data_IF_897976416997
#
_entry.id   IF_897976416997
#
_cell.length_a   1.000
_cell.length_b   1.000
_cell.length_c   1.000
_cell.angle_alpha   90.00
_cell.angle_beta   90.00
_cell.angle_gamma   90.00
#
_symmetry.space_group_name_H-M   'P 1'
#
loop_
_entity.id
_entity.type
_entity.pdbx_description
1 polymer ?
#
# COMPACT_ATOMS: atom_id res chain seq x y z
N UNK A 1 -21.49 -8.37 -16.84
CA UNK A 1 -21.70 -8.31 -18.39
C UNK A 1 -20.87 -9.48 -19.01
N UNK A 2 -21.41 -10.08 -19.18
CA UNK A 2 -20.93 -11.61 -20.25
C UNK A 2 -20.77 -11.49 -21.42
N UNK A 3 -19.41 -11.35 -22.28
CA UNK A 3 -18.93 -11.07 -23.28
C UNK A 3 -19.15 -13.03 -24.11
N UNK A 4 -19.86 -13.65 -24.63
CA UNK A 4 -19.71 -14.42 -25.64
C UNK A 4 -19.05 -14.51 -26.98
N UNK A 5 -17.45 -14.82 -26.91
CA UNK A 5 -16.84 -14.80 -27.95
C UNK A 5 -17.25 -16.20 -28.91
N UNK A 6 -18.17 -15.50 -30.09
CA UNK A 6 -17.92 -16.34 -31.13
C UNK A 6 -16.58 -16.13 -32.09
N UNK A 7 -16.11 -17.77 -32.95
CA UNK A 7 -14.79 -18.27 -33.33
C UNK A 7 -14.69 -17.24 -34.57
N UNK A 8 -15.28 -15.99 -34.63
CA UNK A 8 -14.87 -15.42 -35.84
C UNK A 8 -13.50 -14.13 -35.53
N UNK A 9 -12.95 -13.77 -35.92
CA UNK A 9 -11.63 -13.48 -36.36
C UNK A 9 -12.20 -11.52 -36.04
N UNK A 10 -12.29 -11.33 -34.42
CA UNK A 10 -12.80 -9.84 -34.06
C UNK A 10 -11.36 -9.40 -33.87
N UNK A 11 -10.94 -8.37 -34.48
CA UNK A 11 -10.01 -7.04 -34.69
C UNK A 11 -10.43 -5.97 -33.67
N UNK A 12 -11.59 -6.26 -32.30
CA UNK A 12 -11.40 -5.33 -31.15
C UNK A 12 -11.19 -5.84 -30.23
N UNK A 13 -10.20 -5.16 -29.48
CA UNK A 13 -10.09 -5.37 -27.85
C UNK A 13 -11.01 -4.36 -27.60
N UNK A 14 -11.26 -5.22 -26.57
CA UNK A 14 -12.71 -5.17 -25.50
C UNK A 14 -12.06 -5.19 -24.33
N UNK A 15 -12.66 -3.76 -23.81
CA UNK A 15 -11.97 -3.24 -21.91
C UNK A 15 -12.78 -3.11 -21.37
N UNK A 16 -13.07 -3.98 -19.93
CA UNK A 16 -13.98 -4.28 -19.15
C UNK A 16 -13.51 -3.75 -17.56
N UNK A 17 -14.13 -2.65 -16.70
CA UNK A 17 -13.52 -2.32 -16.04
C UNK A 17 -14.73 -3.04 -14.59
N UNK A 18 -14.53 -2.68 -13.68
CA UNK A 18 -15.00 -3.54 -12.27
C UNK A 18 -13.95 -3.69 -10.80
N UNK A 19 -14.78 -2.69 -10.28
CA UNK A 19 -13.75 -2.48 -8.63
C UNK A 19 -13.95 -4.07 -7.71
N UNK A 20 -14.60 -4.92 -8.34
CA UNK A 20 -14.75 -6.11 -7.72
C UNK A 20 -14.84 -7.19 -8.69
N UNK A 21 -13.82 -7.31 -9.65
CA UNK A 21 -13.23 -8.26 -10.73
C UNK A 21 -12.69 -9.26 -10.28
N UNK A 22 -11.85 -9.09 -9.14
CA UNK A 22 -11.41 -10.14 -8.38
C UNK A 22 -12.06 -11.21 -7.67
N UNK A 23 -12.97 -10.34 -6.35
CA UNK A 23 -13.73 -10.95 -5.85
C UNK A 23 -14.50 -12.07 -6.60
N UNK A 24 -15.06 -11.56 -7.79
CA UNK A 24 -15.89 -12.49 -8.71
C UNK A 24 -15.13 -13.72 -9.06
N UNK A 25 -14.20 -13.64 -9.31
CA UNK A 25 -13.09 -14.94 -9.86
C UNK A 25 -12.19 -15.21 -8.63
N UNK A 26 -12.46 -15.23 -7.51
CA UNK A 26 -12.23 -15.87 -6.34
C UNK A 26 -13.50 -16.94 -5.90
N UNK A 27 -14.91 -16.23 -5.86
CA UNK A 27 -15.83 -17.10 -5.41
C UNK A 27 -16.63 -18.13 -6.77
N UNK A 28 -16.11 -17.61 -7.82
CA UNK A 28 -16.27 -18.60 -8.93
C UNK A 28 -15.47 -20.23 -8.25
N UNK A 29 -13.75 -19.92 -8.06
CA UNK A 29 -13.39 -21.24 -7.50
C UNK A 29 -13.68 -21.78 -5.67
N UNK A 30 -14.72 -21.45 -5.21
CA UNK A 30 -15.56 -22.01 -3.66
C UNK A 30 -16.52 -22.29 -4.12
N UNK A 31 -17.55 -22.24 -5.94
CA UNK A 31 -18.84 -22.65 -5.75
C UNK A 31 -18.69 -23.82 -6.21
N UNK A 32 -17.17 -24.57 -6.79
CA UNK A 32 -17.03 -25.95 -6.82
C UNK A 32 -16.73 -26.69 -5.78
N UNK A 33 -16.93 -26.40 -4.79
CA UNK A 33 -16.49 -27.27 -3.43
C UNK A 33 -18.42 -27.45 -2.86
N UNK A 34 -19.02 -26.19 -3.32
CA UNK A 34 -20.46 -26.41 -1.99
C UNK A 34 -21.54 -26.92 -3.22
N UNK A 35 -21.22 -27.45 -4.17
CA UNK A 35 -22.27 -28.51 -4.45
C UNK A 35 -23.79 -27.56 -4.92
N UNK A 36 -24.19 -26.67 -5.36
CA UNK A 36 -25.13 -25.69 -5.83
C UNK A 36 -25.17 -26.04 -7.03
N UNK A 37 -26.18 -26.29 -7.61
CA UNK A 37 -26.35 -26.99 -8.91
C UNK A 37 -26.38 -25.81 -10.40
N UNK A 38 -25.62 -24.29 -9.82
CA UNK A 38 -25.29 -23.31 -11.07
C UNK A 38 -23.84 -23.97 -11.62
N UNK A 39 -23.81 -23.99 -12.52
CA UNK A 39 -22.76 -24.51 -13.87
C UNK A 39 -21.75 -22.94 -13.32
N UNK A 40 -20.56 -23.17 -12.93
CA UNK A 40 -19.30 -22.46 -12.62
C UNK A 40 -18.90 -21.59 -13.70
N UNK A 41 -19.59 -20.70 -14.14
CA UNK A 41 -18.80 -19.55 -15.00
C UNK A 41 -17.63 -19.36 -15.86
N UNK A 42 -17.15 -20.09 -16.06
CA UNK A 42 -15.65 -20.32 -16.10
C UNK A 42 -15.14 -18.96 -16.76
N UNK A 43 -13.81 -18.85 -16.58
CA UNK A 43 -13.16 -17.28 -16.78
C UNK A 43 -12.49 -18.09 -18.22
N UNK A 44 -11.92 -17.56 -19.08
CA UNK A 44 -12.02 -17.81 -20.24
C UNK A 44 -10.12 -17.85 -20.53
N UNK A 45 -9.38 -18.55 -19.83
CA UNK A 45 -7.95 -18.77 -19.08
C UNK A 45 -7.21 -18.80 -20.40
N UNK A 46 -6.60 -17.67 -20.42
CA UNK A 46 -5.47 -17.68 -21.35
C UNK A 46 -5.71 -16.73 -22.78
N UNK A 47 -7.25 -16.28 -22.27
CA UNK A 47 -7.90 -15.35 -23.45
C UNK A 47 -8.54 -13.90 -23.16
N UNK A 48 -8.00 -13.63 -21.60
CA UNK A 48 -8.15 -12.20 -20.99
C UNK A 48 -6.83 -12.49 -20.31
N UNK A 49 -6.23 -10.70 -20.15
CA UNK A 49 -5.23 -9.99 -19.52
C UNK A 49 -6.30 -9.59 -18.79
N UNK A 50 -5.31 -9.71 -17.60
CA UNK A 50 -5.83 -8.98 -16.08
C UNK A 50 -5.16 -7.67 -16.17
N UNK A 51 -5.70 -6.40 -16.24
CA UNK A 51 -4.28 -5.31 -15.60
C UNK A 51 -5.39 -4.53 -14.46
N UNK A 52 -4.63 -4.92 -13.47
CA UNK A 52 -4.69 -3.60 -12.20
C UNK A 52 -4.42 -2.42 -12.02
N UNK A 53 -5.69 -1.77 -11.81
CA UNK A 53 -5.71 -0.73 -11.54
C UNK A 53 -5.84 0.30 -10.48
N UNK A 54 -4.18 0.60 -9.82
CA UNK A 54 -3.93 0.83 -8.44
C UNK A 54 -4.38 2.63 -8.29
N UNK A 55 -4.23 3.24 -7.33
CA UNK A 55 -4.70 4.40 -6.96
C UNK A 55 -3.07 4.88 -7.37
N UNK A 56 -3.49 6.52 -7.49
CA UNK A 56 -2.27 7.19 -8.74
C UNK A 56 -0.92 6.77 -7.68
N UNK A 57 0.07 6.12 -8.30
CA UNK A 57 1.06 6.83 -7.47
C UNK A 57 1.56 8.43 -7.57
N UNK A 58 3.34 8.85 -6.57
CA UNK A 58 3.57 9.53 -6.17
C UNK A 58 3.64 10.63 -7.75
N UNK A 59 4.47 9.69 -8.55
CA UNK A 59 4.78 10.02 -10.26
C UNK A 59 4.07 10.40 -10.69
N UNK A 60 2.58 9.84 -10.94
CA UNK A 60 0.79 10.16 -11.79
C UNK A 60 0.69 11.50 -11.24
N UNK A 61 0.61 11.32 -9.53
CA UNK A 61 0.40 12.73 -9.12
C UNK A 61 0.96 13.95 -9.03
N UNK A 62 2.45 13.84 -9.55
CA UNK A 62 3.35 14.85 -9.28
C UNK A 62 3.19 15.85 -10.74
N UNK A 63 2.83 14.81 -11.50
CA UNK A 63 2.52 14.88 -13.04
C UNK A 63 1.44 15.92 -13.38
N UNK A 64 0.48 15.46 -12.49
CA UNK A 64 -0.97 16.28 -12.77
C UNK A 64 -1.14 17.40 -12.18
N UNK A 65 -0.15 17.42 -10.44
CA UNK A 65 -0.10 18.25 -9.98
C UNK A 65 0.98 19.41 -10.30
N UNK A 66 1.92 19.54 -11.02
CA UNK A 66 3.12 20.78 -11.20
C UNK A 66 3.82 19.52 -12.28
N UNK A 67 3.63 19.78 -13.66
CA UNK A 67 4.37 19.04 -14.64
C UNK A 67 5.75 19.29 -14.78
N UNK A 68 6.15 20.74 -14.64
CA UNK A 68 7.23 21.35 -14.70
C UNK A 68 8.39 20.49 -13.97
N UNK A 69 7.74 20.79 -12.62
CA UNK A 69 8.39 19.55 -11.63
C UNK A 69 8.48 18.10 -11.72
N UNK A 70 7.28 17.78 -12.12
CA UNK A 70 7.69 16.00 -12.84
C UNK A 70 8.64 16.42 -13.99
N UNK A 71 9.22 16.80 -14.74
CA UNK A 71 10.16 17.10 -15.91
C UNK A 71 11.15 16.74 -14.66
N UNK A 72 11.50 17.65 -13.78
CA UNK A 72 12.83 17.67 -12.82
C UNK A 72 12.75 16.34 -12.41
N UNK A 73 11.93 15.88 -11.44
CA UNK A 73 11.93 14.55 -11.01
C UNK A 73 12.11 12.97 -12.08
N UNK A 74 11.48 13.51 -12.90
CA UNK A 74 12.11 11.75 -13.76
C UNK A 74 13.56 12.13 -13.99
N UNK A 75 14.38 13.17 -14.01
CA UNK A 75 16.37 13.23 -14.49
C UNK A 75 16.76 13.05 -13.51
N UNK A 76 15.84 12.73 -11.77
CA UNK A 76 16.33 12.43 -10.67
C UNK A 76 16.75 11.01 -10.80
N UNK A 77 18.17 10.68 -10.79
CA UNK A 77 19.15 9.08 -10.68
C UNK A 77 20.37 9.80 -10.03
N UNK A 78 21.21 8.30 -9.19
CA UNK A 78 22.14 8.42 -8.52
C UNK A 78 21.89 8.48 -7.64
N UNK A 79 22.78 9.14 -6.76
CA UNK A 79 22.90 8.98 -4.99
C UNK A 79 23.04 10.26 -4.22
N UNK A 80 23.48 11.53 -5.29
CA UNK A 80 23.86 13.31 -4.94
C UNK A 80 22.81 13.58 -4.87
N UNK A 81 22.98 14.62 -3.63
CA UNK A 81 22.12 15.55 -3.24
C UNK A 81 21.26 16.13 -3.79
N UNK A 82 19.97 16.35 -4.13
CA UNK A 82 19.23 17.13 -4.75
C UNK A 82 19.49 18.67 -4.55
N UNK A 83 19.55 19.55 -5.29
CA UNK A 83 19.39 21.50 -4.75
C UNK A 83 18.65 20.99 -3.89
N UNK A 84 18.70 22.64 -2.83
CA UNK A 84 17.09 21.93 -1.51
C UNK A 84 16.28 22.97 -2.62
N UNK A 85 16.16 24.01 -3.20
CA UNK A 85 14.86 24.31 -3.95
C UNK A 85 13.90 23.65 -4.19
N UNK A 86 14.39 21.92 -5.16
CA UNK A 86 13.45 21.42 -5.97
C UNK A 86 13.50 20.28 -4.81
N UNK A 87 14.61 19.78 -3.42
CA UNK A 87 14.19 18.96 -2.49
C UNK A 87 12.63 19.33 -1.60
N UNK A 88 12.83 20.77 -1.22
CA UNK A 88 11.81 21.77 -0.88
C UNK A 88 10.18 21.48 -1.80
N UNK A 89 10.41 21.64 -2.89
CA UNK A 89 8.92 21.39 -3.55
C UNK A 89 8.53 20.37 -3.87
N UNK A 90 9.55 19.24 -3.94
CA UNK A 90 9.27 18.02 -3.81
C UNK A 90 8.38 17.60 -2.64
N UNK A 91 8.90 17.85 -0.75
CA UNK A 91 8.38 17.57 -0.30
C UNK A 91 7.19 18.09 0.41
N UNK A 92 6.41 19.32 -0.42
CA UNK A 92 5.78 19.79 -0.23
C UNK A 92 4.17 19.47 -1.40
N UNK A 93 4.84 18.59 -2.49
CA UNK A 93 4.17 17.96 -3.73
C UNK A 93 3.70 16.49 -2.53
N UNK A 94 4.62 16.07 -2.09
CA UNK A 94 4.63 14.86 -0.96
C UNK A 94 3.62 14.92 -0.19
N UNK A 95 3.40 15.99 0.90
CA UNK A 95 2.70 16.52 1.85
C UNK A 95 1.18 16.61 1.28
N UNK A 96 1.22 17.12 0.01
CA UNK A 96 -0.47 17.19 -0.71
C UNK A 96 -0.72 15.96 -0.89
N UNK A 97 0.42 15.21 -1.60
CA UNK A 97 -0.16 13.82 -1.77
C UNK A 97 0.02 12.44 -0.68
N UNK A 98 0.30 12.69 0.19
CA UNK A 98 -0.18 12.31 1.68
C UNK A 98 -2.01 12.58 1.87
N UNK A 99 -2.15 13.98 2.08
CA UNK A 99 -3.19 14.37 2.06
C UNK A 99 -4.05 14.42 1.47
N UNK A 100 -4.12 13.87 -0.06
CA UNK A 100 -4.77 13.93 -1.12
C UNK A 100 -5.52 12.14 -1.40
N UNK A 101 -4.04 11.24 -1.17
CA UNK A 101 -3.83 10.50 -1.79
C UNK A 101 -3.81 10.52 -3.22
N UNK A 102 -3.81 8.88 -3.88
CA UNK A 102 -3.74 8.86 -5.45
C UNK A 102 -5.53 8.20 -5.55
N UNK A 103 -6.70 8.45 -5.04
CA UNK A 103 -7.74 8.45 -5.48
C UNK A 103 -7.91 9.69 -7.30
N UNK A 104 -8.02 9.16 -8.33
CA UNK A 104 -8.04 10.13 -8.93
C UNK A 104 -9.32 11.41 -9.25
N UNK A 105 -10.45 10.80 -8.60
CA UNK A 105 -11.12 12.33 -8.20
C UNK A 105 -10.83 13.26 -7.35
N UNK A 106 -10.13 12.83 -6.44
CA UNK A 106 -9.77 13.73 -4.93
C UNK A 106 -8.78 14.20 -6.11
N UNK A 107 -7.59 13.47 -6.58
CA UNK A 107 -6.50 14.70 -6.93
C UNK A 107 -7.46 15.45 -7.89
N UNK A 108 -8.07 15.27 -9.07
CA UNK A 108 -8.37 16.03 -9.79
C UNK A 108 -9.12 17.52 -8.72
N UNK A 109 -10.31 16.91 -8.11
CA UNK A 109 -10.68 18.25 -7.24
C UNK A 109 -9.71 19.20 -6.02
N UNK A 110 -8.69 18.55 -5.71
CA UNK A 110 -7.74 19.50 -5.52
C UNK A 110 -6.84 19.92 -5.83
N UNK A 111 -6.49 19.45 -6.89
CA UNK A 111 -5.85 20.43 -8.09
C UNK A 111 -6.50 21.65 -8.81
N UNK A 112 -7.74 21.31 -8.85
CA UNK A 112 -8.62 22.34 -9.29
C UNK A 112 -9.37 23.36 -8.64
N UNK A 113 -9.39 23.13 -7.40
CA UNK A 113 -10.19 24.04 -6.40
C UNK A 113 -9.07 23.94 -4.81
N UNK A 114 -7.83 23.36 -5.08
CA UNK A 114 -7.13 23.90 -3.50
C UNK A 114 -8.05 23.62 -2.59
N UNK A 115 -9.52 22.97 -2.29
CA UNK A 115 -10.65 23.33 -1.28
C UNK A 115 -10.33 21.71 -0.14
N UNK A 116 -9.64 21.79 0.75
CA UNK A 116 -9.75 20.70 1.63
C UNK A 116 -10.62 20.07 2.19
N UNK A 117 -11.84 20.87 2.48
CA UNK A 117 -13.37 20.21 2.48
C UNK A 117 -13.61 19.76 2.01
N UNK A 118 -13.44 19.89 0.78
CA UNK A 118 -14.00 19.23 -0.47
C UNK A 118 -13.57 17.83 -0.66
N UNK A 119 -11.96 17.90 -0.68
CA UNK A 119 -11.31 16.34 -0.70
C UNK A 119 -11.77 15.80 0.85
N UNK A 120 -11.76 15.83 1.44
CA UNK A 120 -12.22 15.29 3.02
C UNK A 120 -13.67 14.82 2.47
N UNK A 121 -14.50 15.68 1.92
CA UNK A 121 -15.98 15.46 1.86
C UNK A 121 -15.80 13.75 0.44
N UNK A 122 -15.21 14.40 -0.06
CA UNK A 122 -14.95 13.38 -1.32
C UNK A 122 -14.32 11.93 -1.18
N UNK A 123 -13.14 12.01 -0.38
CA UNK A 123 -12.98 10.70 0.73
C UNK A 123 -13.83 10.06 1.42
N UNK A 124 -14.56 10.84 2.03
CA UNK A 124 -15.25 10.11 3.26
C UNK A 124 -16.68 9.71 2.04
N UNK A 125 -17.15 10.14 0.76
CA UNK A 125 -18.23 9.65 -0.06
C UNK A 125 -17.57 7.96 -0.92
N UNK A 126 -16.14 8.37 -1.00
CA UNK A 126 -15.29 7.13 -1.34
C UNK A 126 -15.28 5.76 -0.23
N UNK A 127 -15.34 6.23 0.62
CA UNK A 127 -15.41 5.26 2.35
C UNK A 127 -16.58 4.32 1.75
N UNK A 128 -17.57 5.53 2.34
CA UNK A 128 -19.14 5.52 2.17
C UNK A 128 -19.38 4.26 0.97
N UNK A 129 -18.47 4.73 0.00
CA UNK A 129 -19.16 3.52 -1.24
C UNK A 129 -18.44 1.99 -1.02
N UNK A 130 -17.01 2.31 -0.76
CA UNK A 130 -16.52 0.88 -0.86
C UNK A 130 -17.03 0.13 0.68
N UNK A 131 -18.10 0.48 1.78
CA UNK A 131 -18.50 0.22 2.78
C UNK A 131 -19.94 -0.49 2.70
N UNK A 132 -20.59 0.29 1.79
CA UNK A 132 -21.62 -0.37 0.79
C UNK A 132 -21.58 -1.53 0.02
N UNK A 133 -20.20 -1.07 -1.21
CA UNK A 133 -20.02 -2.57 -1.96
C UNK A 133 -19.74 -3.87 -1.03
N UNK A 134 -18.96 -4.08 -0.52
CA UNK A 134 -18.53 -4.77 1.21
C UNK A 134 -20.48 -5.31 1.32
N UNK A 135 -20.81 -4.72 2.12
CA UNK A 135 -22.78 -4.97 2.19
C UNK A 135 -23.09 -5.51 0.82
N UNK A 136 -23.30 -5.14 0.13
CA UNK A 136 -23.60 -5.90 -1.53
C UNK A 136 -23.15 -6.98 -1.73
N UNK A 137 -21.76 -7.44 -1.64
CA UNK A 137 -21.06 -8.24 -2.38
C UNK A 137 -20.77 -9.59 -1.24
N UNK A 138 -20.44 -8.75 0.13
CA UNK A 138 -19.37 -9.78 1.09
C UNK A 138 -20.09 -10.67 1.51
N UNK A 139 -21.57 -10.99 1.50
CA UNK A 139 -22.67 -11.56 1.69
C UNK A 139 -23.11 -11.84 2.78
N UNK A 140 -24.27 -11.98 3.48
CA UNK A 140 -25.26 -11.53 4.61
C UNK A 140 -24.15 -11.96 6.04
N UNK A 141 -23.32 -12.76 5.98
CA UNK A 141 -22.74 -13.47 7.43
C UNK A 141 -21.21 -12.64 7.28
N UNK A 142 -20.59 -12.45 6.45
CA UNK A 142 -19.31 -11.84 6.08
C UNK A 142 -19.23 -10.50 6.25
N UNK A 143 -20.12 -9.89 5.22
CA UNK A 143 -20.17 -8.48 5.33
C UNK A 143 -19.66 -7.66 6.62
N UNK A 144 -20.35 -7.78 7.49
CA UNK A 144 -20.18 -7.42 8.92
C UNK A 144 -18.52 -8.02 9.84
N UNK A 145 -18.23 -8.86 9.26
CA UNK A 145 -16.49 -9.43 10.03
C UNK A 145 -15.81 -8.61 8.67
N UNK A 146 -16.47 -8.49 7.59
CA UNK A 146 -15.17 -7.46 6.07
C UNK A 146 -15.52 -5.61 6.64
N UNK A 147 -16.22 -5.16 7.37
CA UNK A 147 -16.67 -3.72 7.95
C UNK A 147 -15.73 -3.79 9.18
N UNK A 148 -15.91 -4.94 9.83
CA UNK A 148 -14.93 -4.58 11.24
C UNK A 148 -13.92 -4.70 11.16
N UNK A 149 -13.11 -5.58 10.00
CA UNK A 149 -11.43 -5.79 9.49
C UNK A 149 -11.03 -4.15 8.72
N UNK A 150 -11.69 -4.11 7.89
CA UNK A 150 -11.65 -2.33 7.58
C UNK A 150 -11.86 -1.17 8.22
N UNK A 151 -12.52 -1.29 9.38
CA UNK A 151 -12.50 -0.14 10.03
C UNK A 151 -11.45 -0.13 11.31
N UNK A 152 -10.87 -1.58 11.88
CA UNK A 152 -10.00 -2.01 12.72
C UNK A 152 -8.54 -1.47 12.42
N UNK A 153 -8.45 -1.24 10.75
CA UNK A 153 -6.50 -1.12 10.34
C UNK A 153 -6.37 0.27 11.01
N UNK A 154 -6.95 1.65 11.01
CA UNK A 154 -6.37 2.92 11.99
C UNK A 154 -5.70 2.49 13.48
N UNK A 155 -6.80 1.84 14.30
CA UNK A 155 -6.50 1.22 15.10
C UNK A 155 -5.20 -0.13 15.82
N UNK A 156 -5.18 -0.68 14.11
CA UNK A 156 -4.07 -1.81 14.62
C UNK A 156 -2.82 -1.19 13.99
N UNK A 157 -2.73 -0.16 12.90
CA UNK A 157 -1.96 0.41 12.78
C UNK A 157 -1.16 1.17 13.84
N UNK A 158 -2.05 1.87 14.77
CA UNK A 158 -1.59 3.06 15.73
C UNK A 158 -0.64 2.04 17.07
N UNK A 159 -1.16 0.81 17.13
CA UNK A 159 0.05 -0.17 17.94
C UNK A 159 1.83 0.29 17.66
N UNK A 160 2.50 -0.32 18.60
CA UNK A 160 3.78 -0.17 18.47
C UNK A 160 4.40 -1.23 17.76
N UNK A 161 3.92 -2.61 17.24
CA UNK A 161 4.27 -3.58 16.46
C UNK A 161 3.54 -3.33 15.25
N UNK A 162 2.69 -2.66 15.04
CA UNK A 162 1.83 -2.65 13.60
C UNK A 162 1.40 -3.97 13.42
N UNK A 163 2.08 -5.04 13.90
CA UNK A 163 1.17 -6.63 13.82
C UNK A 163 0.35 -6.74 13.82
N UNK A 164 -1.18 -7.64 12.99
CA UNK A 164 -2.87 -7.56 13.09
C UNK A 164 -3.41 -8.27 13.71
N UNK A 165 -3.87 -8.07 15.39
CA UNK A 165 -4.46 -8.45 16.42
C UNK A 165 -5.44 -9.02 16.16
N UNK A 166 -5.79 -9.82 16.11
CA UNK A 166 -7.23 -10.71 16.10
C UNK A 166 -8.28 -10.00 17.57
N UNK A 167 -7.78 -10.19 18.52
CA UNK A 167 -8.66 -10.29 20.08
C UNK A 167 -8.50 -8.97 19.96
N UNK A 168 -7.85 -7.55 19.14
CA UNK A 168 -8.44 -6.55 19.10
C UNK A 168 -9.65 -5.78 18.07
N UNK A 169 -10.34 -6.93 17.58
CA UNK A 169 -11.21 -6.77 16.82
C UNK A 169 -12.45 -7.12 17.77
N UNK A 170 -12.37 -8.22 18.72
CA UNK A 170 -13.43 -8.52 19.51
C UNK A 170 -12.60 -9.13 20.54
N UNK A 171 -13.13 -9.04 21.99
CA UNK A 171 -12.84 -10.11 22.71
C UNK A 171 -13.04 -11.53 22.42
N UNK A 172 -11.80 -12.51 22.55
CA UNK A 172 -12.14 -14.22 22.24
C UNK A 172 -11.71 -14.59 20.20
N UNK A 173 -11.89 -12.84 19.77
CA UNK A 173 -11.40 -13.64 18.26
C UNK A 173 -10.56 -14.20 17.58
N UNK A 174 -10.16 -14.87 16.99
CA UNK A 174 -9.51 -15.93 16.24
C UNK A 174 -9.31 -15.90 15.15
N UNK A 175 -8.28 -16.13 14.26
CA UNK A 175 -7.73 -16.18 12.76
C UNK A 175 -8.60 -16.72 12.19
N UNK A 176 -9.50 -18.48 12.66
CA UNK A 176 -10.25 -18.86 11.91
C UNK A 176 -12.11 -18.01 11.47
N UNK A 177 -11.89 -17.17 12.63
CA UNK A 177 -13.57 -16.22 12.68
C UNK A 177 -13.38 -15.18 11.46
N UNK A 178 -11.93 -14.69 11.41
CA UNK A 178 -11.58 -13.42 10.31
C UNK A 178 -10.67 -13.79 8.81
N UNK A 179 -10.28 -14.77 8.82
CA UNK A 179 -9.47 -15.47 7.31
C UNK A 179 -10.24 -15.01 6.50
N UNK A 180 -10.94 -15.14 6.25
CA UNK A 180 -11.97 -15.42 4.85
C UNK A 180 -12.18 -13.49 5.01
N UNK A 181 -12.76 -13.32 5.76
CA UNK A 181 -13.40 -11.42 5.33
C UNK A 181 -11.62 -10.52 5.11
N UNK A 182 -10.70 -11.19 5.48
CA UNK A 182 -9.31 -10.52 5.08
C UNK A 182 -8.91 -11.03 3.81
N UNK A 183 -8.93 -11.88 3.31
CA UNK A 183 -9.10 -12.79 2.30
C UNK A 183 -9.75 -11.82 0.84
N UNK A 184 -10.95 -11.64 1.50
CA UNK A 184 -12.00 -10.88 0.66
C UNK A 184 -11.37 -9.63 0.35
N UNK A 185 -11.07 -8.68 1.18
CA UNK A 185 -10.67 -7.39 1.19
C UNK A 185 -9.22 -7.35 0.49
N UNK A 186 -8.35 -8.25 0.58
CA UNK A 186 -6.86 -8.25 -0.07
C UNK A 186 -7.32 -8.70 -1.37
N UNK A 187 -8.32 -9.77 -2.08
CA UNK A 187 -8.88 -9.83 -3.20
C UNK A 187 -9.96 -9.06 -3.59
N UNK A 188 -10.42 -8.21 -3.31
CA UNK A 188 -10.96 -6.59 -3.65
C UNK A 188 -9.93 -5.79 -3.99
N UNK A 189 -8.86 -5.77 -3.43
CA UNK A 189 -7.62 -4.52 -3.16
C UNK A 189 -7.88 -3.45 -2.23
N UNK A 190 -9.16 -3.65 -1.49
CA UNK A 190 -8.85 -2.75 0.05
C UNK A 190 -8.21 -2.39 0.32
N UNK A 191 -7.67 -3.67 0.87
CA UNK A 191 -6.18 -3.61 1.94
C UNK A 191 -4.87 -4.26 1.40
N UNK A 192 -3.73 -4.08 1.58
CA UNK A 192 -2.52 -4.43 1.53
C UNK A 192 -2.30 -5.26 2.61
N UNK A 193 -1.45 -6.43 2.01
CA UNK A 193 -0.87 -7.42 3.38
C UNK A 193 0.75 -7.41 2.99
N UNK A 194 0.88 -7.44 4.39
CA UNK A 194 2.53 -7.66 4.15
C UNK A 194 2.85 -8.62 5.33
N UNK A 195 3.55 -10.05 4.99
CA UNK A 195 3.82 -10.89 5.86
C UNK A 195 4.97 -10.58 6.49
N UNK A 196 5.21 -10.90 7.71
CA UNK A 196 6.45 -11.41 8.47
C UNK A 196 7.28 -12.52 7.85
N UNK A 197 8.75 -11.65 7.66
CA UNK A 197 9.18 -13.25 7.88
C UNK A 197 9.90 -13.42 8.81
N UNK A 198 10.34 -14.84 9.14
CA UNK A 198 11.55 -15.64 10.14
C UNK A 198 12.53 -14.97 10.47
N UNK A 199 13.09 -14.97 9.29
CA UNK A 199 14.39 -14.75 8.95
C UNK A 199 15.08 -14.29 7.66
N UNK A 200 15.72 -13.11 7.52
CA UNK A 200 16.23 -12.21 6.29
C UNK A 200 16.91 -13.72 5.20
N UNK A 201 16.31 -14.43 4.85
CA UNK A 201 16.76 -15.74 3.32
C UNK A 201 16.44 -15.51 2.76
N UNK A 202 17.39 -16.30 1.61
CA UNK A 202 16.80 -16.13 0.15
C UNK A 202 15.82 -17.72 -0.02
N UNK A 203 14.86 -18.04 -0.29
CA UNK A 203 14.04 -16.87 -0.74
C UNK A 203 12.92 -16.18 0.17
N UNK A 204 12.10 -15.20 0.18
CA UNK A 204 11.64 -14.74 1.43
C UNK A 204 10.29 -15.27 1.58
N UNK A 205 9.90 -15.42 0.25
CA UNK A 205 8.95 -16.78 0.24
C UNK A 205 8.83 -17.91 1.07
N UNK A 206 9.78 -18.71 1.20
CA UNK A 206 10.36 -20.01 2.02
C UNK A 206 10.22 -19.76 3.48
N UNK A 207 10.42 -18.37 4.31
CA UNK A 207 10.85 -17.82 5.64
C UNK A 207 9.38 -16.95 5.96
N UNK A 208 8.01 -17.30 4.99
CA UNK A 208 7.21 -15.93 5.49
C UNK A 208 6.33 -16.76 6.29
N UNK A 209 6.06 -16.28 7.31
CA UNK A 209 5.45 -16.46 8.29
C UNK A 209 3.11 -16.14 8.27
N UNK A 210 2.82 -17.28 8.01
CA UNK A 210 1.71 -17.27 7.33
C UNK A 210 0.56 -16.49 8.22
N UNK A 211 0.98 -16.55 9.20
CA UNK A 211 -0.11 -16.09 10.93
C UNK A 211 0.43 -14.72 11.59
N UNK A 212 1.65 -13.99 10.96
CA UNK A 212 2.43 -13.15 11.42
C UNK A 212 2.29 -11.88 9.97
N UNK A 213 1.20 -11.33 10.18
CA UNK A 213 1.06 -10.12 8.98
C UNK A 213 1.01 -8.75 9.53
N UNK A 214 0.84 -7.63 8.84
CA UNK A 214 0.24 -6.42 8.93
C UNK A 214 -1.05 -5.85 7.56
N UNK A 215 -1.93 -5.01 7.85
CA UNK A 215 -2.65 -5.04 6.95
C UNK A 215 -2.28 -3.19 6.89
N UNK A 216 -2.66 -2.64 5.66
CA UNK A 216 -2.63 -1.44 5.16
C UNK A 216 -3.54 -1.15 4.02
N UNK A 217 -4.05 0.12 3.93
CA UNK A 217 -4.98 0.61 3.24
C UNK A 217 -4.66 0.29 2.36
N UNK A 218 -5.52 0.10 1.15
CA UNK A 218 -5.08 0.57 -0.37
C UNK A 218 -4.23 2.01 -0.57
N UNK A 219 -5.22 2.87 0.03
CA UNK A 219 -4.89 4.27 -0.61
C UNK A 219 -4.05 5.59 0.85
N UNK A 220 -3.33 6.26 0.87
CA UNK A 220 -2.50 6.49 1.78
C UNK A 220 -4.01 8.27 2.43
N UNK A 221 -4.46 8.55 1.30
CA UNK A 221 -5.37 9.44 1.69
C UNK A 221 -6.36 9.27 2.29
N UNK A 222 -6.83 8.36 2.09
CA UNK A 222 -8.23 6.87 2.44
C UNK A 222 -8.00 6.73 4.07
N UNK A 223 -6.69 6.25 4.32
CA UNK A 223 -6.06 6.17 5.47
C UNK A 223 -6.17 7.38 6.72
N UNK A 224 -5.89 8.28 6.07
CA UNK A 224 -5.68 9.65 6.66
C UNK A 224 -7.13 10.47 7.01
N UNK A 225 -8.26 10.01 5.92
CA UNK A 225 -9.59 10.04 6.54
C UNK A 225 -9.83 9.28 7.47
N UNK A 226 -9.68 7.98 7.33
CA UNK A 226 -10.64 7.47 8.30
C UNK A 226 -9.67 7.84 9.96
N UNK A 227 -8.39 8.01 9.70
CA UNK A 227 -7.78 8.28 10.90
C UNK A 227 -8.27 10.00 11.62
N UNK A 228 -9.34 10.28 10.60
CA UNK A 228 -9.65 11.91 10.83
C UNK A 228 -8.31 12.69 11.21
N UNK A 229 -7.22 12.49 10.54
CA UNK A 229 -6.14 13.35 10.59
C UNK A 229 -6.48 14.46 9.81
N UNK A 230 -6.29 15.91 9.64
CA UNK A 230 -6.59 17.08 9.24
C UNK A 230 -5.07 17.25 8.46
N UNK A 231 -5.49 18.55 7.26
CA UNK A 231 -4.19 18.33 6.52
C UNK A 231 -3.28 19.26 7.27
N UNK A 232 -3.79 20.37 8.05
CA UNK A 232 -2.94 20.81 8.77
C UNK A 232 -2.11 20.29 10.02
N UNK A 233 -2.63 19.46 10.56
CA UNK A 233 -1.59 18.03 11.33
C UNK A 233 -0.41 17.44 10.48
N UNK A 234 -0.67 17.50 9.08
CA UNK A 234 0.60 16.97 7.87
C UNK A 234 1.36 17.83 7.95
N UNK A 235 1.01 19.10 7.54
CA UNK A 235 2.13 20.45 7.05
C UNK A 235 2.63 21.15 8.74
N UNK A 236 2.01 21.39 9.72
CA UNK A 236 2.40 22.15 10.71
C UNK A 236 3.29 21.43 12.19
N UNK A 237 2.72 20.23 11.59
CA UNK A 237 3.03 19.31 12.62
C UNK A 237 3.94 18.10 12.25
N UNK A 238 5.05 18.17 12.22
CA UNK A 238 5.85 17.06 11.89
C UNK A 238 6.00 15.77 12.54
N UNK A 239 5.40 15.84 14.01
CA UNK A 239 5.26 14.31 15.04
C UNK A 239 4.22 14.17 15.49
N UNK A 240 3.32 14.21 15.12
CA UNK A 240 1.81 13.24 15.64
C UNK A 240 2.08 11.82 15.30
N UNK A 241 1.29 11.09 16.03
CA UNK A 241 1.79 9.84 16.50
C UNK A 241 0.93 8.72 16.12
N UNK A 242 0.34 9.52 15.04
CA UNK A 242 -0.27 8.23 13.50
C UNK A 242 0.70 9.00 12.40
N UNK A 243 1.72 9.51 12.38
CA UNK A 243 2.32 10.16 11.66
C UNK A 243 3.40 8.65 10.65
N UNK A 244 3.68 7.88 11.41
CA UNK A 244 4.62 6.36 11.26
C UNK A 244 3.62 5.75 10.63
N UNK A 245 2.98 5.11 10.80
CA UNK A 245 1.76 4.45 10.32
C UNK A 245 0.87 4.97 8.52
N UNK A 246 0.75 6.08 8.69
CA UNK A 246 0.87 6.66 7.31
C UNK A 246 1.24 6.86 6.48
N UNK A 247 3.31 7.09 6.92
CA UNK A 247 4.55 7.31 5.89
C UNK A 247 4.87 5.69 5.28
N UNK A 248 4.32 4.87 6.75
CA UNK A 248 4.74 3.51 6.07
C UNK A 248 3.39 2.84 5.17
N UNK A 249 2.42 3.37 5.21
CA UNK A 249 1.30 2.88 4.22
C UNK A 249 1.72 3.57 3.12
N UNK A 250 2.06 4.85 3.21
CA UNK A 250 2.66 5.52 1.57
C UNK A 250 3.45 4.62 0.89
N UNK A 251 4.67 4.36 1.85
CA UNK A 251 6.00 3.82 1.48
C UNK A 251 5.43 1.97 0.58
N UNK A 252 4.68 1.89 1.10
CA UNK A 252 4.02 0.57 1.00
C UNK A 252 3.43 0.68 -0.40
N UNK A 253 2.21 1.35 -0.18
CA UNK A 253 1.49 1.42 -1.82
C UNK A 253 2.44 2.26 -2.60
N UNK A 254 3.64 2.73 -2.70
CA UNK A 254 4.35 3.20 -4.08
C UNK A 254 5.31 1.78 -4.42
N UNK A 255 5.90 0.72 -3.30
CA UNK A 255 6.79 0.04 -3.44
C UNK A 255 5.69 -1.14 -4.08
N UNK A 256 5.00 -1.65 -4.09
CA UNK A 256 3.80 -2.37 -4.51
C UNK A 256 3.33 -1.76 -5.94
N UNK A 257 3.33 -0.70 -6.62
CA UNK A 257 3.11 -0.32 -7.92
C UNK A 257 4.74 0.18 -8.25
N UNK A 258 5.61 0.01 -8.07
CA UNK A 258 7.24 -0.75 -8.86
C UNK A 258 7.16 -2.19 -9.58
N UNK A 259 5.96 -2.79 -9.31
CA UNK A 259 6.26 -4.25 -9.64
C UNK A 259 7.46 -5.15 -9.28
N UNK A 260 8.30 -4.53 -8.03
CA UNK A 260 9.43 -5.61 -8.22
C UNK A 260 9.09 -6.50 -7.19
N UNK A 261 7.72 -7.10 -6.87
CA UNK A 261 7.24 -8.10 -5.86
C UNK A 261 6.79 -7.83 -4.21
N UNK A 262 6.42 -8.73 -3.82
CA UNK A 262 5.44 -8.62 -2.70
C UNK A 262 6.50 -8.27 -1.90
N UNK A 263 5.79 -7.17 -1.16
CA UNK A 263 6.56 -5.89 0.15
C UNK A 263 6.08 -7.31 1.68
N UNK A 264 7.30 -7.18 2.34
CA UNK A 264 7.03 -8.01 3.54
C UNK A 264 8.10 -7.77 4.52
N UNK A 265 7.84 -7.35 5.68
CA UNK A 265 8.42 -7.30 7.02
C UNK A 265 9.31 -8.20 7.98
N UNK A 266 10.21 -7.56 8.51
CA UNK A 266 10.75 -8.82 9.26
C UNK A 266 10.81 -8.04 10.82
N UNK A 267 10.00 -8.79 11.77
CA UNK A 267 10.20 -8.63 13.11
C UNK A 267 10.68 -9.97 14.04
N UNK A 268 11.70 -9.41 14.91
CA UNK A 268 11.71 -10.86 15.42
C UNK A 268 10.90 -10.36 17.09
N UNK A 269 11.00 -9.57 17.53
CA UNK A 269 10.67 -9.08 18.65
C UNK A 269 9.86 -7.69 18.57
N UNK A 270 9.10 -7.17 19.56
CA UNK A 270 8.65 -5.81 19.44
C UNK A 270 9.97 -4.78 18.92
N UNK A 271 10.70 -4.72 20.02
CA UNK A 271 12.09 -3.90 19.61
C UNK A 271 12.91 -3.79 18.52
N UNK A 272 12.98 -5.59 17.86
CA UNK A 272 13.35 -5.53 17.14
C UNK A 272 12.71 -5.88 15.58
N UNK A 273 12.76 -4.97 14.68
CA UNK A 273 11.73 -4.91 13.59
C UNK A 273 12.54 -4.45 12.41
N UNK A 274 12.25 -4.39 10.99
CA UNK A 274 12.53 -3.61 9.78
C UNK A 274 11.37 -3.58 9.45
N UNK A 275 11.10 -2.65 9.17
CA UNK A 275 9.56 -1.92 8.44
C UNK A 275 9.41 -2.61 7.46
N UNK A 276 10.01 -2.91 5.97
CA UNK A 276 9.99 -3.62 5.23
C UNK A 276 11.31 -4.30 4.49
N UNK A 277 11.25 -5.47 3.61
CA UNK A 277 11.91 -6.57 2.90
C UNK A 277 11.78 -6.26 1.70
N UNK A 278 12.08 -6.39 0.65
CA UNK A 278 11.75 -6.65 -0.77
C UNK A 278 13.25 -7.69 -1.01
N UNK A 279 12.33 -8.44 -1.94
CA UNK A 279 13.08 -9.34 -2.72
C UNK A 279 13.44 -8.75 -4.18
N UNK A 280 14.49 -8.44 -4.76
CA UNK A 280 14.45 -7.74 -6.07
C UNK A 280 16.12 -9.08 -6.61
N UNK A 281 15.57 -10.03 -7.44
CA UNK A 281 16.28 -11.23 -8.06
C UNK A 281 16.33 -12.15 -7.00
N UNK A 282 18.11 -12.34 -6.54
CA UNK A 282 18.24 -13.01 -5.21
C UNK A 282 18.64 -12.22 -3.77
N UNK A 283 18.94 -10.59 -4.38
CA UNK A 283 18.84 -9.72 -3.21
C UNK A 283 18.03 -9.51 -2.39
N UNK A 284 18.14 -9.57 -0.93
CA UNK A 284 17.41 -8.80 -0.05
C UNK A 284 17.59 -7.14 0.56
N UNK A 285 16.69 -6.97 0.37
CA UNK A 285 16.56 -5.20 0.19
C UNK A 285 15.81 -4.97 1.49
N UNK A 286 16.72 -4.87 2.95
CA UNK A 286 15.73 -4.17 3.94
C UNK A 286 15.56 -2.47 3.92
N UNK A 287 14.38 -2.32 4.37
CA UNK A 287 13.71 -0.97 4.21
C UNK A 287 13.54 -0.46 5.54
N UNK A 288 14.11 0.63 5.93
CA UNK A 288 13.66 1.38 7.09
C UNK A 288 12.91 2.80 6.90
N UNK A 289 11.67 2.80 7.65
CA UNK A 289 10.65 4.01 6.93
C UNK A 289 10.63 5.02 8.51
N UNK A 290 10.90 6.54 7.96
CA UNK A 290 11.00 7.33 9.11
C UNK A 290 10.27 8.38 8.22
N UNK A 291 8.88 8.68 9.49
CA UNK A 291 7.91 9.74 9.38
C UNK A 291 7.74 10.59 10.40
N UNK A 292 8.50 10.21 11.49
CA UNK A 292 9.22 11.74 12.83
C UNK A 292 10.24 11.26 13.03
N UNK A 293 10.27 11.39 14.69
CA UNK A 293 11.52 11.19 15.21
C UNK A 293 11.68 10.26 15.50
N UNK A 294 13.36 9.80 15.12
CA UNK A 294 14.09 8.53 16.00
C UNK A 294 13.49 7.70 16.77
N UNK A 295 12.73 6.76 16.68
CA UNK A 295 12.20 6.14 17.86
C UNK A 295 13.08 4.49 17.81
N UNK A 296 13.22 3.79 16.20
CA UNK A 296 13.57 2.64 15.96
C UNK A 296 14.87 2.48 14.96
N UNK A 297 15.62 2.99 14.99
CA UNK A 297 16.59 2.67 13.82
C UNK A 297 17.62 1.21 14.57
N UNK A 298 17.77 1.43 15.47
CA UNK A 298 18.75 0.28 15.60
C UNK A 298 18.96 -0.62 15.37
N UNK A 299 17.68 -1.45 15.01
CA UNK A 299 17.71 -2.93 14.53
C UNK A 299 18.33 -2.70 12.78
N UNK A 300 17.86 -2.18 12.14
CA UNK A 300 17.99 -2.01 10.82
C UNK A 300 19.53 -1.39 10.70
N UNK A 301 19.90 -0.87 11.55
CA UNK A 301 21.70 -0.40 11.56
C UNK A 301 22.77 -1.23 11.56
N UNK A 302 22.04 -2.00 13.12
CA UNK A 302 22.73 -3.39 13.38
C UNK A 302 23.01 -4.20 12.39
N UNK A 303 21.28 -4.60 11.66
CA UNK A 303 21.57 -5.55 10.57
C UNK A 303 22.25 -4.93 9.34
N UNK A 304 22.56 -3.92 8.66
CA UNK A 304 23.07 -3.58 7.95
C UNK A 304 24.63 -2.85 8.20
N UNK A 305 24.98 -3.42 9.43
CA UNK A 305 26.15 -3.27 9.84
C UNK A 305 27.46 -4.44 9.88
N UNK A 306 26.04 -6.11 10.28
CA UNK A 306 25.95 -7.46 10.77
C UNK A 306 26.43 -7.91 9.52
N UNK A 307 25.50 -8.02 8.54
CA UNK A 307 25.11 -8.46 7.33
C UNK A 307 25.62 -8.30 6.35
N UNK A 308 25.81 -6.04 6.02
CA UNK A 308 26.78 -5.89 5.05
C UNK A 308 25.65 -6.37 3.80
N UNK A 309 24.36 -5.81 3.34
CA UNK A 309 23.29 -6.32 2.15
C UNK A 309 23.91 -5.47 1.26
N UNK A 310 23.80 -6.18 0.31
CA UNK A 310 24.60 -5.24 -1.26
C UNK A 310 23.77 -4.21 -1.68
N UNK A 311 22.53 -4.09 -1.20
CA UNK A 311 21.45 -2.67 -0.72
C UNK A 311 20.92 -2.58 0.78
N UNK A 312 20.94 -1.33 0.91
CA UNK A 312 20.27 -1.09 2.05
C UNK A 312 19.10 0.25 2.37
N UNK A 313 17.96 0.23 2.16
CA UNK A 313 17.44 1.64 2.06
C UNK A 313 16.80 2.24 3.88
N UNK A 314 16.82 3.71 3.50
CA UNK A 314 16.04 4.13 4.53
C UNK A 314 15.32 5.73 3.54
N UNK A 315 13.78 5.32 4.08
CA UNK A 315 12.73 6.31 3.17
C UNK A 315 12.77 7.66 4.75
N UNK A 316 13.04 8.53 4.43
CA UNK A 316 12.59 9.93 4.96
C UNK A 316 12.54 10.80 4.29
N UNK A 317 12.33 11.82 5.07
CA UNK A 317 11.99 13.69 4.72
C UNK A 317 13.70 14.15 4.21
N UNK A 318 14.79 13.96 4.87
CA UNK A 318 15.98 14.39 4.11
C UNK A 318 16.65 13.87 2.72
N UNK A 319 17.30 14.87 2.41
CA UNK A 319 17.77 14.62 0.71
C UNK A 319 18.51 13.18 0.85
N UNK A 320 18.59 13.08 -0.53
CA UNK A 320 19.58 11.97 -1.02
C UNK A 320 20.21 12.14 -0.78
N UNK A 321 21.28 10.82 -0.18
CA UNK A 321 22.91 10.90 0.00
C UNK A 321 23.12 9.03 1.11
N UNK A 322 24.19 8.75 0.27
CA UNK A 322 24.58 7.96 1.51
C UNK A 322 25.26 7.93 2.73
N UNK A 323 24.60 7.03 3.64
CA UNK A 323 24.91 6.85 4.91
C UNK A 323 25.21 6.14 5.70
N UNK A 324 26.82 5.68 5.84
CA UNK A 324 26.96 4.39 6.63
C UNK A 324 26.47 2.57 6.22
N UNK A 325 26.68 2.73 5.04
CA UNK A 325 25.85 1.31 4.55
C UNK A 325 24.51 1.28 4.33
N UNK A 326 24.11 2.15 4.12
CA UNK A 326 22.28 2.49 3.10
C UNK A 326 22.72 3.50 2.27
N UNK A 327 21.21 3.75 1.66
CA UNK A 327 20.95 5.33 0.93
C UNK A 327 19.94 5.49 1.72
N UNK A 328 19.72 7.19 1.84
CA UNK A 328 18.99 7.46 2.17
C UNK A 328 18.35 8.30 1.75
N UNK A 329 17.15 7.97 0.79
CA UNK A 329 15.94 8.55 0.06
C UNK A 329 14.93 8.67 0.14
N UNK A 330 14.81 10.03 -0.24
CA UNK A 330 13.63 11.01 -0.05
C UNK A 330 12.32 10.28 0.06
N UNK A 331 11.33 10.57 0.77
CA UNK A 331 9.97 9.58 0.50
C UNK A 331 9.42 9.72 -1.12
N UNK A 332 9.47 11.01 -1.50
CA UNK A 332 8.92 11.33 -2.58
C UNK A 332 9.57 10.11 -3.98
N UNK A 333 10.68 9.96 -3.74
CA UNK A 333 11.20 8.83 -5.00
C UNK A 333 11.47 7.51 -4.65
N UNK A 334 10.06 6.90 -3.43
CA UNK A 334 9.48 5.92 -2.70
C UNK A 334 9.33 5.16 -4.38
N UNK A 335 8.86 5.23 -5.12
CA UNK A 335 8.31 4.69 -6.70
C UNK A 335 9.50 4.41 -7.70
N UNK A 336 10.66 5.42 -7.44
CA UNK A 336 12.01 5.28 -7.92
C UNK A 336 13.12 5.04 -7.47
N UNK A 337 13.09 4.23 -6.68
CA UNK A 337 13.99 3.97 -5.39
C UNK A 337 15.32 3.09 -6.15
N UNK A 338 14.97 2.21 -7.33
CA UNK A 338 15.94 1.67 -8.57
C UNK A 338 16.77 2.31 -9.11
N UNK A 339 16.00 3.55 -9.12
CA UNK A 339 17.47 4.76 -9.85
C UNK A 339 18.09 5.24 -9.08
N UNK A 340 17.89 4.79 -7.50
CA UNK A 340 18.97 5.50 -6.74
C UNK A 340 20.28 4.90 -5.76
N UNK A 341 19.82 3.68 -6.31
CA UNK A 341 20.82 2.55 -5.59
C UNK A 341 22.38 1.95 -6.31
#
# INVERSE_FOLDING_TARGET
MFLKFSSGTVHMAIVAGGSLLGVKIGSAKRSRMEGDGAKPKSYPVGKVDLLDVEPMDFAEFLRAFDGALFEYYETISGQEPLPDIFHRKLLDAYDAYLFTGGMPEVVDSYIRNCDPEEVGRLQRDLIALYEDDIVKYGGEVNAGRVLVVLRSLVPQLSKENEKFIYGALREGARGRDYEEAIEWLVSARMVRRAYNVKEMKFPLSAVEMQNAFKLYHLDVGLLRELAAVPQSELVLNSDFDFKGPLVENYVLQQLQNTGQGEVRYFAERADREIDFVLQVGAELVPIEVKGGKDKKAATFKTYVKTKKPKFAIRFSRMNLRKDGGFVNIPLYLAIKFDKCL
#
